data_IF_216461956920
#
_entry.id   IF_216461956920
#
_cell.length_a   1.000
_cell.length_b   1.000
_cell.length_c   1.000
_cell.angle_alpha   90.00
_cell.angle_beta   90.00
_cell.angle_gamma   90.00
#
_symmetry.space_group_name_H-M   'P 1'
#
loop_
_entity.id
_entity.type
_entity.pdbx_description
1 polymer ?
#
# COMPACT_ATOMS: atom_id res chain seq x y z
N UNK A 1 6.10 17.49 -7.23
CA UNK A 1 4.39 17.22 -7.06
C UNK A 1 3.13 16.50 -8.15
N UNK A 2 2.89 15.34 -8.61
CA UNK A 2 2.02 14.96 -9.48
C UNK A 2 0.60 16.33 -9.69
N UNK A 3 0.18 17.26 -8.99
CA UNK A 3 -0.75 17.65 -9.01
C UNK A 3 -1.91 17.80 -10.16
N UNK A 4 -1.53 18.44 -11.52
CA UNK A 4 -2.31 18.31 -12.64
C UNK A 4 -3.03 17.17 -12.48
N UNK A 5 -1.74 15.52 -12.69
CA UNK A 5 -2.41 14.29 -13.03
C UNK A 5 -3.30 13.85 -12.30
N UNK A 6 -2.97 14.45 -10.60
CA UNK A 6 -4.11 14.11 -9.89
C UNK A 6 -5.71 15.61 -10.00
N UNK A 7 -5.53 16.40 -10.68
CA UNK A 7 -7.04 17.01 -11.53
C UNK A 7 -6.48 18.26 -10.65
N UNK A 8 -5.60 19.08 -9.97
CA UNK A 8 -5.71 20.46 -9.26
C UNK A 8 -4.33 21.10 -10.01
N UNK A 9 -5.32 21.96 -11.05
CA UNK A 9 -4.48 22.93 -12.26
C UNK A 9 -4.20 24.09 -11.21
N UNK A 10 -4.69 24.28 -9.73
CA UNK A 10 -4.04 25.19 -8.90
C UNK A 10 -3.54 25.14 -8.51
N UNK A 11 -2.31 25.38 -7.52
CA UNK A 11 -1.23 25.45 -6.28
C UNK A 11 -1.71 26.72 -4.91
N UNK A 12 -2.00 26.27 -4.14
CA UNK A 12 -1.89 27.60 -2.95
C UNK A 12 -0.84 28.16 -2.77
N UNK A 13 -0.80 29.23 -3.37
CA UNK A 13 0.68 30.06 -3.18
C UNK A 13 1.29 29.63 -1.22
N UNK A 14 0.16 29.90 -0.74
CA UNK A 14 0.42 29.55 0.80
C UNK A 14 1.51 28.21 0.81
N UNK A 15 1.26 27.23 0.17
CA UNK A 15 1.97 26.14 0.33
C UNK A 15 3.35 25.99 0.45
N UNK A 16 3.89 25.05 1.47
CA UNK A 16 5.35 25.31 1.56
C UNK A 16 6.07 25.00 0.24
N UNK A 17 5.61 24.13 -0.26
CA UNK A 17 5.96 23.75 -2.09
C UNK A 17 5.55 23.33 -2.83
N UNK A 18 4.84 25.10 -3.05
CA UNK A 18 3.91 25.59 -4.00
C UNK A 18 4.99 25.23 -5.27
N UNK A 19 6.29 25.88 -5.35
CA UNK A 19 6.98 25.68 -6.62
C UNK A 19 7.48 24.27 -7.15
N UNK A 20 7.33 23.35 -6.08
CA UNK A 20 7.75 22.11 -6.17
C UNK A 20 6.49 21.07 -7.14
N UNK A 21 5.74 21.62 -7.34
CA UNK A 21 4.93 21.10 -8.13
C UNK A 21 5.34 21.23 -9.29
N UNK A 22 5.23 19.58 -10.56
CA UNK A 22 4.88 19.57 -11.75
C UNK A 22 4.14 19.75 -12.58
N UNK A 23 4.54 20.46 -13.46
CA UNK A 23 3.43 20.28 -14.47
C UNK A 23 2.53 19.22 -15.03
N UNK A 24 1.96 19.23 -15.54
CA UNK A 24 1.31 17.96 -16.22
C UNK A 24 2.13 16.73 -16.77
N UNK A 25 2.27 15.91 -16.03
CA UNK A 25 3.29 14.48 -16.46
C UNK A 25 3.10 13.78 -17.31
N UNK A 26 1.57 13.16 -17.74
CA UNK A 26 0.97 12.06 -18.05
C UNK A 26 -0.45 12.99 -19.32
N UNK A 27 -0.29 12.75 -20.38
CA UNK A 27 -1.01 13.19 -21.17
C UNK A 27 -2.65 12.22 -21.04
N UNK A 28 -3.17 12.42 -20.71
CA UNK A 28 -4.83 12.57 -20.52
C UNK A 28 -5.32 11.21 -20.96
N UNK A 29 -4.94 10.79 -22.58
CA UNK A 29 -5.24 9.83 -23.06
C UNK A 29 -4.38 8.57 -23.59
N UNK A 30 -3.90 9.29 -22.43
CA UNK A 30 -2.43 8.26 -22.84
C UNK A 30 -2.26 7.00 -21.71
N UNK A 31 -2.32 5.62 -22.16
CA UNK A 31 -2.63 4.20 -21.37
C UNK A 31 -2.17 3.32 -21.62
N UNK A 32 -1.79 2.76 -20.25
CA UNK A 32 -0.35 1.77 -20.39
C UNK A 32 -0.81 0.04 -20.12
N UNK A 33 -0.37 -0.87 -20.12
CA UNK A 33 -0.77 -2.39 -20.16
C UNK A 33 -0.20 -2.81 -19.22
N UNK A 34 0.88 -2.21 -18.58
CA UNK A 34 1.25 -2.41 -16.75
C UNK A 34 1.73 -1.50 -16.43
N UNK A 35 1.26 -1.18 -14.70
CA UNK A 35 1.58 -0.28 -14.08
C UNK A 35 2.21 -1.26 -12.53
N UNK A 36 3.22 -0.62 -12.05
CA UNK A 36 4.06 -0.78 -11.05
C UNK A 36 3.51 0.36 -9.98
N UNK A 37 3.34 -0.23 -9.09
CA UNK A 37 3.18 0.77 -7.61
C UNK A 37 3.99 -0.06 -6.60
N UNK A 38 5.70 0.52 -6.78
CA UNK A 38 6.57 -0.15 -5.62
C UNK A 38 7.06 1.41 -5.02
N UNK A 39 6.74 2.37 -5.24
CA UNK A 39 7.12 3.73 -4.64
C UNK A 39 7.17 3.33 -3.01
N UNK A 40 7.91 3.42 -2.11
CA UNK A 40 8.34 3.30 -0.50
C UNK A 40 8.54 4.57 0.11
N UNK A 41 8.62 4.89 1.41
CA UNK A 41 8.90 5.71 2.06
C UNK A 41 10.41 5.60 2.66
N UNK A 42 11.25 5.32 2.31
CA UNK A 42 12.41 5.06 3.27
C UNK A 42 13.19 5.79 4.64
N UNK A 43 13.54 4.64 5.48
CA UNK A 43 13.64 5.30 6.68
C UNK A 43 14.27 5.95 6.48
N UNK A 44 15.33 6.31 5.76
CA UNK A 44 17.07 6.88 6.05
C UNK A 44 16.11 8.11 5.27
N UNK A 45 15.55 8.69 4.76
CA UNK A 45 14.75 10.24 4.24
C UNK A 45 15.15 10.79 4.82
N UNK A 46 15.74 11.51 5.05
CA UNK A 46 15.18 13.22 5.58
C UNK A 46 13.97 14.02 5.29
N UNK A 47 12.91 14.43 5.62
CA UNK A 47 12.00 15.08 5.77
C UNK A 47 11.76 16.24 6.23
N UNK A 48 10.67 16.81 5.88
CA UNK A 48 10.26 18.23 6.29
C UNK A 48 9.33 17.91 7.30
N UNK A 49 9.49 18.27 8.53
CA UNK A 49 8.09 17.94 9.57
C UNK A 49 6.80 17.46 9.22
N UNK A 50 6.43 18.92 8.21
CA UNK A 50 5.10 18.43 8.21
C UNK A 50 4.28 17.69 7.12
N UNK A 51 5.57 17.13 6.62
CA UNK A 51 4.69 16.12 5.24
C UNK A 51 5.28 14.38 6.24
N UNK A 52 6.25 14.50 7.21
CA UNK A 52 6.59 13.24 7.98
C UNK A 52 5.14 11.94 8.28
N UNK A 53 4.13 12.68 8.71
CA UNK A 53 2.61 11.85 8.76
C UNK A 53 1.80 11.89 7.80
N UNK A 54 2.40 12.32 6.21
CA UNK A 54 1.67 12.62 5.80
C UNK A 54 1.76 11.69 4.34
N UNK A 55 3.58 11.71 3.93
CA UNK A 55 4.13 11.21 3.11
C UNK A 55 4.01 9.85 2.64
N UNK A 56 3.69 8.94 3.09
CA UNK A 56 3.12 7.44 3.12
C UNK A 56 2.14 7.25 2.16
N UNK A 57 0.94 8.73 2.98
CA UNK A 57 -0.27 8.31 1.94
C UNK A 57 -0.11 8.85 1.00
N UNK A 58 0.40 10.09 0.67
CA UNK A 58 0.41 10.88 -0.38
C UNK A 58 1.21 10.12 -1.17
N UNK A 59 1.92 9.68 -1.55
CA UNK A 59 2.88 8.74 -2.08
C UNK A 59 2.05 7.09 -2.79
N UNK A 60 1.36 6.22 -2.02
CA UNK A 60 0.20 5.12 -2.14
C UNK A 60 -0.87 6.18 -2.89
N UNK A 61 -1.19 7.39 -2.64
CA UNK A 61 -2.62 7.53 -3.21
C UNK A 61 -2.16 8.41 -4.89
N UNK A 62 -1.24 8.61 -4.75
CA UNK A 62 -0.50 9.43 -6.01
C UNK A 62 -0.08 7.98 -6.90
N UNK A 63 0.39 7.47 -6.45
CA UNK A 63 0.16 5.81 -7.05
C UNK A 63 -1.21 4.99 -7.85
N UNK A 64 -1.77 5.10 -7.01
CA UNK A 64 -2.73 3.99 -7.10
C UNK A 64 -4.17 5.13 -8.17
N UNK A 65 -4.23 6.03 -7.95
CA UNK A 65 -5.19 6.88 -8.86
C UNK A 65 -4.40 7.07 -10.03
N UNK A 66 -3.15 7.77 -10.62
CA UNK A 66 -2.38 7.98 -11.63
C UNK A 66 -2.28 6.74 -12.28
N UNK A 67 -1.57 5.32 -11.51
CA UNK A 67 -1.82 4.03 -11.97
C UNK A 67 -3.16 3.59 -12.52
N UNK A 68 -3.99 3.31 -11.75
CA UNK A 68 -5.53 2.75 -12.33
C UNK A 68 -5.96 3.71 -13.31
N UNK A 69 -6.34 5.25 -12.91
CA UNK A 69 -6.76 6.53 -14.42
C UNK A 69 -5.69 5.64 -15.79
N UNK A 70 -4.56 5.07 -15.63
CA UNK A 70 -3.76 5.57 -17.16
C UNK A 70 -3.77 3.64 -17.14
N UNK A 71 -4.19 3.42 -16.68
CA UNK A 71 -4.11 1.57 -17.01
C UNK A 71 -5.22 1.41 -17.94
N UNK A 72 -5.19 0.61 -19.48
CA UNK A 72 -5.83 0.38 -20.14
C UNK A 72 -6.62 -0.85 -19.47
N UNK A 73 -7.96 -1.01 -19.99
CA UNK A 73 -8.67 -1.96 -19.39
C UNK A 73 -8.19 -3.33 -20.23
N UNK A 74 -8.42 -4.65 -19.12
CA UNK A 74 -7.61 -5.77 -18.98
C UNK A 74 -6.07 -5.59 -18.63
N UNK A 75 -5.85 -4.06 -18.29
CA UNK A 75 -4.53 -4.11 -18.11
C UNK A 75 -3.99 -4.85 -16.27
N UNK A 76 -2.54 -4.43 -16.24
CA UNK A 76 -2.19 -5.05 -15.38
C UNK A 76 -1.45 -4.16 -13.79
N UNK A 77 -1.77 -4.14 -12.59
CA UNK A 77 -0.95 -3.23 -11.77
C UNK A 77 -0.35 -4.54 -10.83
N UNK A 78 0.70 -4.08 -10.46
CA UNK A 78 1.58 -5.19 -9.55
C UNK A 78 1.92 -4.40 -8.46
N UNK A 79 1.48 -4.16 -6.74
CA UNK A 79 1.48 -3.36 -6.11
C UNK A 79 2.33 -3.81 -5.09
N UNK A 80 3.41 -3.57 -4.63
CA UNK A 80 4.34 -3.59 -2.70
C UNK A 80 3.10 -3.41 -2.43
N UNK A 81 2.93 -4.40 -0.97
CA UNK A 81 2.05 -4.05 -0.19
C UNK A 81 2.84 -4.98 1.10
N UNK A 82 2.49 -3.94 2.42
CA UNK A 82 2.69 -5.11 3.64
C UNK A 82 2.02 -4.74 4.61
N UNK A 83 1.72 -5.89 5.84
CA UNK A 83 1.39 -6.57 6.48
C UNK A 83 -0.20 -6.73 6.15
N UNK A 84 -0.53 -7.79 5.53
CA UNK A 84 -1.71 -8.43 4.96
C UNK A 84 -2.82 -8.10 5.78
N UNK A 85 -2.72 -8.69 7.29
CA UNK A 85 -3.31 -8.34 8.04
C UNK A 85 -3.97 -6.95 8.63
N UNK A 86 -3.31 -6.14 8.55
CA UNK A 86 -3.60 -4.64 8.63
C UNK A 86 -4.78 -4.22 7.98
N UNK A 87 -5.91 -3.94 8.26
CA UNK A 87 -7.08 -3.16 7.91
C UNK A 87 -6.90 -2.55 6.50
N UNK A 88 -6.05 -1.37 6.63
CA UNK A 88 -5.54 -0.82 5.06
C UNK A 88 -5.07 -1.78 4.25
N UNK A 89 -4.42 -2.64 4.51
CA UNK A 89 -4.35 -3.19 3.31
C UNK A 89 -5.16 -4.07 2.61
N UNK A 90 -5.87 -4.79 4.08
CA UNK A 90 -6.94 -6.02 3.42
C UNK A 90 -8.09 -5.03 2.73
N UNK A 91 -8.67 -3.96 3.05
CA UNK A 91 -9.24 -3.11 2.24
C UNK A 91 -8.87 -2.84 1.10
N UNK A 92 -7.56 -2.92 0.48
CA UNK A 92 -7.17 -2.43 -0.43
C UNK A 92 -7.72 -3.46 -1.30
N UNK A 93 -6.74 -4.55 -1.07
CA UNK A 93 -6.78 -5.87 -1.88
C UNK A 93 -8.78 -6.22 -1.75
N UNK A 94 -9.44 -6.54 -0.80
CA UNK A 94 -10.87 -6.40 -1.36
C UNK A 94 -11.21 -5.11 -2.29
N UNK A 95 -11.02 -4.08 -2.35
CA UNK A 95 -11.70 -3.12 -3.28
C UNK A 95 -11.26 -3.47 -4.28
N UNK A 96 -9.67 -3.75 -4.59
CA UNK A 96 -8.76 -4.49 -5.89
C UNK A 96 -10.11 -5.53 -6.63
N UNK A 97 -10.56 -6.44 -5.41
CA UNK A 97 -11.24 -7.25 -6.70
C UNK A 97 -12.98 -6.33 -7.24
N UNK A 98 -13.50 -6.01 -6.70
CA UNK A 98 -14.57 -5.23 -7.10
C UNK A 98 -14.45 -5.05 -8.85
N UNK A 99 -13.29 -4.72 -8.84
CA UNK A 99 -12.85 -4.08 -10.51
C UNK A 99 -11.62 -5.22 -11.27
N UNK A 100 -11.02 -6.25 -10.29
CA UNK A 100 -10.45 -6.97 -11.39
C UNK A 100 -9.70 -8.45 -10.65
N UNK A 101 -9.58 -9.19 -10.88
CA UNK A 101 -8.75 -10.28 -10.37
C UNK A 101 -7.72 -10.01 -9.65
N UNK A 102 -7.75 -10.86 -8.31
CA UNK A 102 -6.45 -10.29 -7.38
C UNK A 102 -5.58 -11.48 -7.15
N UNK A 103 -4.60 -11.57 -7.38
CA UNK A 103 -3.48 -12.44 -6.49
C UNK A 103 -2.34 -11.95 -5.77
N UNK A 104 -1.96 -12.51 -4.66
CA UNK A 104 -1.10 -12.20 -3.43
C UNK A 104 0.31 -13.24 -3.73
N UNK A 105 1.74 -12.48 -4.05
CA UNK A 105 2.46 -13.15 -3.91
C UNK A 105 3.43 -12.50 -3.37
N UNK A 106 4.03 -13.46 -2.71
CA UNK A 106 5.47 -13.46 -1.67
C UNK A 106 6.68 -13.86 -2.49
N UNK A 107 7.37 -13.16 -2.68
CA UNK A 107 9.14 -13.61 -3.26
C UNK A 107 9.53 -14.32 -2.45
N UNK A 108 10.14 -15.09 -2.91
CA UNK A 108 11.05 -16.73 -2.08
C UNK A 108 12.55 -16.02 -1.79
N UNK A 109 12.62 -14.87 -2.34
CA UNK A 109 14.33 -14.87 -2.11
C UNK A 109 14.44 -13.01 -1.61
N UNK A 110 15.05 -12.39 -1.31
CA UNK A 110 15.50 -10.65 -0.59
C UNK A 110 15.13 -10.29 0.50
N UNK A 111 13.20 -10.45 0.20
CA UNK A 111 12.32 -9.99 1.20
C UNK A 111 11.56 -10.86 1.79
N UNK A 112 11.64 -12.18 1.72
CA UNK A 112 11.13 -13.05 1.89
C UNK A 112 10.49 -12.91 3.66
N UNK A 113 11.28 -12.53 4.65
CA UNK A 113 11.22 -12.54 5.75
C UNK A 113 10.23 -11.02 6.27
N UNK A 114 10.26 -10.30 5.44
CA UNK A 114 9.78 -8.95 5.86
C UNK A 114 8.20 -9.00 5.14
N UNK A 115 7.42 -8.64 6.46
CA UNK A 115 5.89 -8.45 5.89
C UNK A 115 5.67 -7.93 4.68
N UNK A 116 6.54 -7.52 3.79
CA UNK A 116 6.06 -7.27 2.46
C UNK A 116 5.99 -7.96 1.26
N UNK A 117 5.10 -7.79 0.32
CA UNK A 117 4.13 -8.68 -0.77
C UNK A 117 3.60 -7.97 -1.58
N UNK A 118 3.75 -8.63 -2.55
CA UNK A 118 2.64 -7.98 -4.12
C UNK A 118 1.77 -8.40 -4.26
N UNK A 119 0.65 -7.24 -4.74
CA UNK A 119 -0.61 -7.74 -4.85
C UNK A 119 -0.49 -8.15 -6.51
N UNK A 120 -1.25 -8.45 -7.28
CA UNK A 120 -0.92 -8.92 -9.15
C UNK A 120 -3.01 -8.27 -9.34
N UNK A 121 -3.00 -7.34 -9.61
CA UNK A 121 -4.53 -7.33 -10.28
C UNK A 121 -4.55 -7.23 -11.65
N UNK A 122 -4.99 -8.32 -12.04
CA UNK A 122 -4.99 -8.94 -13.88
C UNK A 122 -6.03 -8.33 -14.17
N UNK A 123 -6.62 -8.28 -15.59
CA UNK A 123 -7.91 -8.42 -16.02
C UNK A 123 -8.93 -7.00 -15.84
N UNK A 124 -7.94 -5.73 -15.16
CA UNK A 124 -8.65 -4.66 -14.51
C UNK A 124 -9.29 -3.97 -15.53
N UNK A 125 -10.67 -4.04 -14.81
CA UNK A 125 -11.59 -3.17 -15.41
C UNK A 125 -11.86 -2.00 -15.42
N UNK A 126 -10.35 -1.23 -15.73
CA UNK A 126 -10.68 0.48 -15.09
C UNK A 126 -11.34 1.91 -15.56
N UNK A 127 -12.26 1.45 -16.40
CA UNK A 127 -13.34 2.48 -16.91
C UNK A 127 -14.96 1.64 -15.72
N UNK A 128 -14.60 0.48 -14.98
CA UNK A 128 -15.80 0.54 -14.44
C UNK A 128 -16.44 1.37 -13.40
N UNK A 129 -17.60 1.93 -13.00
CA UNK A 129 -17.94 2.57 -12.20
C UNK A 129 -17.25 2.23 -10.35
N UNK A 130 -16.49 1.65 -9.84
CA UNK A 130 -16.17 0.50 -8.98
C UNK A 130 -14.52 1.56 -8.92
N UNK A 131 -14.10 1.11 -10.13
CA UNK A 131 -12.64 1.69 -10.52
C UNK A 131 -12.83 3.18 -10.65
N UNK A 132 -13.62 3.91 -11.31
CA UNK A 132 -13.73 5.23 -11.48
C UNK A 132 -13.94 5.89 -10.22
N UNK A 133 -14.87 5.26 -9.02
CA UNK A 133 -14.23 6.17 -7.73
C UNK A 133 -13.59 5.83 -6.98
N UNK A 134 -12.99 4.67 -6.89
CA UNK A 134 -11.73 4.77 -6.18
C UNK A 134 -10.47 5.42 -6.76
N UNK A 135 -10.24 6.00 -7.90
CA UNK A 135 -9.85 7.24 -8.42
C UNK A 135 -10.08 7.93 -8.06
N UNK A 136 -11.46 8.76 -7.56
CA UNK A 136 -11.87 9.78 -7.02
C UNK A 136 -11.68 9.93 -5.63
N UNK A 137 -11.83 8.76 -4.96
CA UNK A 137 -11.52 8.69 -3.72
C UNK A 137 -10.14 9.15 -3.13
N UNK A 138 -9.36 7.88 -4.12
CA UNK A 138 -7.69 8.43 -3.97
C UNK A 138 -7.14 9.78 -3.93
N UNK A 139 -8.03 10.65 -4.86
CA UNK A 139 -7.44 11.89 -5.61
C UNK A 139 -8.19 12.84 -4.31
N UNK A 140 -8.91 12.75 -3.83
CA UNK A 140 -9.54 13.46 -2.63
C UNK A 140 -8.77 12.93 -1.31
N UNK A 141 -7.94 11.95 -1.10
CA UNK A 141 -7.33 11.43 -0.26
C UNK A 141 -6.07 12.25 -0.29
N UNK A 142 -5.35 12.05 -1.28
CA UNK A 142 -4.26 12.77 -1.89
C UNK A 142 -4.48 14.09 -1.45
N UNK A 143 -5.65 14.81 -2.14
CA UNK A 143 -5.61 16.46 -2.21
C UNK A 143 -6.06 16.74 -0.29
N UNK A 144 -6.13 15.87 0.60
CA UNK A 144 -6.18 16.54 2.05
C UNK A 144 -4.45 15.84 2.61
N UNK A 145 -4.39 14.81 1.76
CA UNK A 145 -2.64 14.41 2.21
C UNK A 145 -1.69 15.67 2.13
N UNK A 146 -2.08 16.40 0.80
CA UNK A 146 -0.98 17.34 0.54
C UNK A 146 -1.84 19.08 1.21
N UNK A 147 -2.79 19.21 1.28
CA UNK A 147 -3.46 20.51 1.04
C UNK A 147 -4.05 20.77 2.21
N UNK A 148 -4.01 19.52 2.84
CA UNK A 148 -5.15 19.50 4.27
C UNK A 148 -5.07 19.82 5.79
N UNK A 149 -5.13 20.81 6.69
CA UNK A 149 -5.66 21.13 7.89
C UNK A 149 -4.63 19.53 8.73
N UNK A 150 -4.21 19.84 9.74
CA UNK A 150 -3.45 18.99 10.98
C UNK A 150 -4.74 18.26 11.24
N UNK A 151 -5.87 19.46 11.52
CA UNK A 151 -6.75 18.55 11.72
C UNK A 151 -8.12 17.82 11.11
N UNK A 152 -7.69 18.08 9.96
CA UNK A 152 -8.83 17.05 8.37
C UNK A 152 -7.87 16.20 8.57
N UNK A 153 -6.86 16.29 8.69
CA UNK A 153 -6.13 14.72 8.32
C UNK A 153 -6.64 13.71 9.05
N UNK A 154 -5.98 13.81 10.97
CA UNK A 154 -7.13 13.11 11.64
C UNK A 154 -8.41 12.12 10.88
N UNK A 155 -9.08 13.28 10.78
CA UNK A 155 -10.32 12.84 10.21
C UNK A 155 -10.28 11.82 9.44
N UNK A 156 -9.65 12.17 8.24
CA UNK A 156 -9.55 11.04 6.88
C UNK A 156 -9.16 9.93 7.59
N UNK A 157 -8.31 10.06 8.75
CA UNK A 157 -7.43 8.60 8.70
C UNK A 157 -8.92 7.78 9.64
N UNK A 158 -9.37 8.75 10.32
CA UNK A 158 -10.90 7.56 11.61
C UNK A 158 -11.67 7.30 10.49
N UNK A 159 -12.32 8.18 9.15
CA UNK A 159 -12.63 7.60 8.38
C UNK A 159 -12.46 6.37 7.40
N UNK A 160 -11.25 6.16 6.93
CA UNK A 160 -10.55 5.20 6.75
C UNK A 160 -11.16 3.54 7.13
N UNK A 161 -11.11 3.52 8.76
CA UNK A 161 -11.28 2.74 9.65
C UNK A 161 -12.80 2.14 9.73
N UNK A 162 -13.80 3.12 8.99
CA UNK A 162 -14.85 2.96 9.32
C UNK A 162 -15.37 1.47 8.69
N UNK A 163 -16.02 0.68 9.10
CA UNK A 163 -16.38 -0.85 8.67
C UNK A 163 -14.99 -2.16 8.57
N UNK A 164 -14.43 -1.58 9.70
CA UNK A 164 -13.86 -2.68 9.91
C UNK A 164 -14.15 -4.23 10.42
N UNK A 165 -15.54 -3.98 10.96
CA UNK A 165 -16.21 -5.09 11.56
C UNK A 165 -16.94 -6.19 10.16
N UNK A 166 -17.62 -4.66 9.34
CA UNK A 166 -17.92 -4.91 7.97
C UNK A 166 -17.23 -5.74 7.30
N UNK A 167 -16.16 -5.64 6.83
CA UNK A 167 -14.86 -6.05 6.10
C UNK A 167 -14.53 -7.53 6.74
N UNK A 168 -14.05 -8.04 7.89
CA UNK A 168 -13.73 -8.95 8.55
C UNK A 168 -14.77 -9.79 8.56
N UNK A 169 -16.54 -9.47 8.35
CA UNK A 169 -17.23 -10.60 8.32
C UNK A 169 -17.56 -10.89 6.68
N UNK A 170 -17.40 -10.03 6.31
CA UNK A 170 -17.94 -10.43 4.60
C UNK A 170 -16.20 -10.71 3.91
N UNK A 171 -15.19 -10.20 4.22
CA UNK A 171 -14.33 -10.99 3.51
C UNK A 171 -12.89 -11.57 3.94
N UNK A 172 -13.59 -11.80 5.41
CA UNK A 172 -12.29 -12.61 6.52
C UNK A 172 -11.71 -13.64 5.84
N UNK A 173 -12.59 -14.36 5.82
CA UNK A 173 -12.59 -16.06 5.21
C UNK A 173 -11.67 -15.87 3.36
N UNK A 174 -12.45 -15.10 2.63
CA UNK A 174 -11.17 -15.53 1.53
C UNK A 174 -9.95 -14.43 1.37
N UNK A 175 -9.70 -13.37 2.18
CA UNK A 175 -8.04 -13.04 2.69
C UNK A 175 -7.49 -14.22 3.43
N UNK A 176 -8.10 -14.94 4.56
CA UNK A 176 -7.50 -16.02 4.76
C UNK A 176 -6.70 -16.76 3.79
N UNK A 177 -7.52 -17.24 3.08
CA UNK A 177 -7.46 -18.27 1.61
C UNK A 177 -6.41 -17.31 0.84
N UNK A 178 -6.47 -16.34 0.42
CA UNK A 178 -5.68 -15.52 -0.19
C UNK A 178 -4.14 -15.33 0.72
N UNK A 179 -4.28 -15.13 1.71
CA UNK A 179 -3.09 -14.77 2.55
C UNK A 179 -2.40 -15.75 2.87
N UNK A 180 -2.39 -17.33 2.79
CA UNK A 180 -1.86 -18.71 3.47
C UNK A 180 -0.75 -18.49 2.59
N UNK A 181 -0.13 -18.59 1.30
CA UNK A 181 0.99 -18.62 0.19
C UNK A 181 1.76 -17.38 0.92
N UNK A 182 1.07 -16.36 1.14
CA UNK A 182 2.07 -15.07 1.76
C UNK A 182 2.71 -15.04 3.35
N UNK A 183 1.95 -15.57 4.03
CA UNK A 183 2.54 -15.91 5.24
C UNK A 183 2.87 -17.41 5.94
N UNK A 184 2.75 -18.41 5.22
CA UNK A 184 3.69 -19.40 5.14
C UNK A 184 5.02 -19.06 4.57
N UNK A 185 5.33 -18.22 3.25
CA UNK A 185 6.39 -18.69 2.78
C UNK A 185 7.18 -17.28 3.59
N UNK A 186 6.24 -16.24 4.52
CA UNK A 186 7.21 -15.50 5.42
C UNK A 186 7.96 -16.09 6.73
N UNK A 187 6.40 -17.07 7.67
CA UNK A 187 6.83 -17.88 8.39
C UNK A 187 7.98 -18.95 8.36
N UNK A 188 8.38 -19.39 7.12
CA UNK A 188 9.61 -20.49 6.53
C UNK A 188 10.57 -19.59 6.87
N UNK A 189 10.70 -18.49 6.06
CA UNK A 189 11.87 -18.04 6.01
C UNK A 189 12.27 -17.12 7.39
N UNK A 190 11.56 -16.72 7.97
CA UNK A 190 11.66 -16.58 9.71
C UNK A 190 11.88 -17.68 10.45
N UNK A 191 11.80 -18.88 10.25
CA UNK A 191 11.71 -19.52 11.20
C UNK A 191 13.43 -20.31 11.01
N UNK A 192 13.59 -20.14 10.05
CA UNK A 192 15.34 -20.21 9.36
C UNK A 192 16.03 -19.37 9.36
N UNK A 193 15.61 -18.29 10.08
CA UNK A 193 16.76 -16.81 10.26
C UNK A 193 17.41 -16.95 11.44
N UNK A 194 18.83 -16.71 11.22
CA UNK A 194 19.70 -16.62 11.90
C UNK A 194 19.21 -16.24 13.54
N UNK A 195 19.06 -15.42 13.75
CA UNK A 195 18.40 -14.61 15.29
C UNK A 195 17.30 -15.51 15.73
N UNK A 196 16.46 -16.53 14.98
CA UNK A 196 15.94 -17.09 15.99
C UNK A 196 16.75 -18.74 16.07
N UNK A 197 17.59 -19.17 15.81
CA UNK A 197 18.41 -20.78 16.35
C UNK A 197 19.12 -20.12 17.32
N UNK A 198 19.74 -18.87 17.69
CA UNK A 198 20.39 -18.15 18.71
C UNK A 198 19.44 -18.57 19.90
N UNK A 199 18.12 -18.82 19.86
CA UNK A 199 17.77 -18.33 21.66
C UNK A 199 17.38 -20.43 22.17
N UNK A 200 17.48 -21.34 21.10
CA UNK A 200 17.60 -23.10 21.56
C UNK A 200 18.63 -23.48 21.61
N UNK A 201 19.93 -22.47 22.14
CA UNK A 201 21.27 -23.35 22.45
C UNK A 201 21.61 -22.96 23.70
N UNK A 202 20.93 -21.61 24.29
CA UNK A 202 21.60 -20.66 25.13
C UNK A 202 20.68 -21.51 26.51
N UNK A 203 19.14 -21.90 26.37
CA UNK A 203 18.28 -22.41 26.87
C UNK A 203 19.09 -24.15 27.58
N UNK A 204 19.35 -24.52 26.30
CA UNK A 204 19.95 -26.20 26.99
C UNK A 204 21.16 -25.93 27.70
N UNK A 205 22.26 -24.89 27.51
CA UNK A 205 23.79 -24.78 28.37
C UNK A 205 23.51 -24.31 29.59
N UNK A 206 22.28 -23.62 29.66
CA UNK A 206 21.82 -23.23 31.21
C UNK A 206 21.52 -24.34 32.21
N UNK A 207 20.52 -25.33 31.79
CA UNK A 207 20.16 -26.35 32.16
C UNK A 207 20.88 -27.36 32.51
N UNK A 208 22.33 -27.03 32.00
CA UNK A 208 23.29 -28.64 32.15
C UNK A 208 24.72 -28.17 32.88
N UNK A 209 24.33 -26.99 33.47
CA UNK A 209 25.33 -26.38 34.76
C UNK A 209 25.06 -26.59 36.20
N UNK A 210 23.98 -26.93 36.53
CA UNK A 210 23.25 -27.21 37.86
C UNK A 210 22.69 -28.74 38.35
N UNK A 211 23.54 -29.66 37.48
CA UNK A 211 23.88 -30.77 37.67
C UNK A 211 25.09 -31.43 37.70
N UNK A 212 25.97 -30.54 38.27
CA UNK A 212 27.37 -31.45 38.38
C UNK A 212 28.06 -31.09 39.72
#
# INVERSE_FOLDING_TARGET
MFAKDMGMNTIPTSHPDAENFLPRQLEPTRVFDLVLCDGQVLRTHKRLEYRENREARWLSTTQFAIGLKHLRVGGTMIILLHKLDSYKTANLVHKFQEFSKVQLFKPTSGHTRKSSFYMVASNVQSQQPAALDAIEQWKQKWKVATFGTDEGYPELLRDDLNGVNVLLEKFGPDLVQMGKGVWQTQADALAKAPFIRNHGDTALAENSSHNS
#
